data_IF_628846804064
#
_entry.id   IF_628846804064
#
_cell.length_a   1.000
_cell.length_b   1.000
_cell.length_c   1.000
_cell.angle_alpha   90.00
_cell.angle_beta   90.00
_cell.angle_gamma   90.00
#
_symmetry.space_group_name_H-M   'P 1'
#
loop_
_entity.id
_entity.type
_entity.pdbx_description
1 polymer ?
#
# COMPACT_ATOMS: atom_id res chain seq x y z
N UNK A 1 0.16 -16.91 -7.39
CA UNK A 1 -0.58 -16.74 -9.05
C UNK A 1 0.57 -17.94 -9.30
N UNK A 2 0.20 -18.37 -10.73
CA UNK A 2 0.30 -19.45 -11.45
C UNK A 2 1.77 -18.56 -12.08
N UNK A 3 2.21 -19.84 -13.03
CA UNK A 3 3.03 -19.34 -14.28
C UNK A 3 1.74 -18.70 -15.97
N UNK A 4 0.81 -19.17 -15.61
CA UNK A 4 0.16 -19.21 -16.44
C UNK A 4 -0.78 -18.13 -16.34
N UNK A 5 -0.87 -17.70 -15.21
CA UNK A 5 -1.39 -16.68 -14.86
C UNK A 5 -0.48 -15.03 -15.04
N UNK A 6 0.63 -15.15 -14.90
CA UNK A 6 1.45 -14.36 -15.07
C UNK A 6 1.77 -14.21 -16.66
N UNK A 7 1.61 -15.06 -17.89
CA UNK A 7 1.70 -15.11 -19.03
C UNK A 7 0.36 -14.74 -19.73
N UNK A 8 -0.60 -14.80 -18.86
CA UNK A 8 -2.18 -14.11 -19.79
C UNK A 8 -2.06 -12.58 -19.59
N UNK A 9 -1.52 -12.35 -17.93
CA UNK A 9 -1.46 -11.23 -17.74
C UNK A 9 -0.02 -10.30 -18.04
N UNK A 10 0.97 -10.92 -18.55
CA UNK A 10 2.23 -10.21 -19.47
C UNK A 10 1.54 -9.73 -20.80
N UNK A 11 0.63 -10.97 -21.08
CA UNK A 11 -0.47 -10.39 -22.49
C UNK A 11 -1.01 -9.04 -22.74
N UNK A 12 -1.84 -9.18 -21.43
CA UNK A 12 -2.92 -7.97 -21.27
C UNK A 12 -1.89 -6.79 -21.46
N UNK A 13 -0.72 -6.87 -20.68
CA UNK A 13 0.06 -5.23 -20.34
C UNK A 13 0.75 -5.44 -21.42
N UNK A 14 0.53 -6.04 -22.93
CA UNK A 14 1.77 -5.82 -24.00
C UNK A 14 1.46 -4.71 -24.64
N UNK A 15 0.16 -3.87 -24.42
CA UNK A 15 0.00 -2.99 -25.21
C UNK A 15 -0.85 -1.63 -23.79
N UNK A 16 -0.72 -0.39 -24.55
CA UNK A 16 -1.39 0.42 -23.63
C UNK A 16 -2.56 0.18 -22.64
N UNK A 17 -3.55 0.31 -21.97
CA UNK A 17 -4.40 0.13 -21.41
C UNK A 17 -4.92 1.27 -20.42
N UNK A 18 -6.10 1.50 -20.16
CA UNK A 18 -6.74 2.20 -19.08
C UNK A 18 -6.55 1.23 -17.82
N UNK A 19 -5.63 1.90 -16.67
CA UNK A 19 -5.61 0.67 -15.42
C UNK A 19 -6.39 2.03 -14.56
N UNK A 20 -7.06 1.05 -13.56
CA UNK A 20 -7.42 2.05 -11.96
C UNK A 20 -6.73 0.61 -10.95
N UNK A 21 -6.11 1.63 -10.08
CA UNK A 21 -5.81 0.71 -9.45
C UNK A 21 -6.17 1.00 -7.37
N UNK A 22 -6.42 0.25 -6.66
CA UNK A 22 -7.55 0.51 -5.57
C UNK A 22 -6.42 -0.39 -4.34
N UNK A 23 -6.37 0.66 -3.39
CA UNK A 23 -6.33 -0.16 -1.91
C UNK A 23 -7.67 0.00 -1.40
N UNK A 24 -7.82 -0.73 -0.30
CA UNK A 24 -8.39 -0.34 0.93
C UNK A 24 -8.33 0.76 1.94
N UNK A 25 -10.26 0.75 2.69
CA UNK A 25 -10.28 2.15 3.36
C UNK A 25 -9.40 2.21 4.06
N UNK A 26 -9.16 3.86 4.79
CA UNK A 26 -8.07 4.41 5.53
C UNK A 26 -6.23 3.52 4.89
N UNK A 27 -5.84 3.89 4.16
CA UNK A 27 -4.98 3.17 3.37
C UNK A 27 -3.65 3.64 4.40
N UNK A 28 -2.63 2.62 4.44
CA UNK A 28 -1.18 2.83 5.31
C UNK A 28 -0.35 2.77 4.15
N UNK A 29 1.07 2.89 4.89
CA UNK A 29 2.22 2.70 3.89
C UNK A 29 2.41 2.22 3.28
N UNK A 30 1.33 0.16 3.28
CA UNK A 30 1.78 -0.86 2.54
C UNK A 30 0.70 -0.42 1.46
N UNK A 31 -0.34 0.36 1.69
CA UNK A 31 -1.72 0.35 0.54
C UNK A 31 -0.94 1.40 -0.10
N UNK A 32 -0.37 2.63 0.63
CA UNK A 32 0.03 3.87 -0.73
C UNK A 32 1.82 3.13 -1.06
N UNK A 33 2.32 3.02 -0.71
CA UNK A 33 3.90 2.33 -1.23
C UNK A 33 3.38 1.12 -2.29
N UNK A 34 2.53 0.27 -2.29
CA UNK A 34 2.06 -0.73 -3.20
C UNK A 34 1.54 0.08 -4.42
N UNK A 35 0.44 1.04 -4.48
CA UNK A 35 0.03 1.40 -5.30
C UNK A 35 0.51 2.15 -6.46
N UNK A 36 1.30 3.00 -5.68
CA UNK A 36 2.06 3.89 -6.54
C UNK A 36 3.15 3.42 -7.09
N UNK A 37 3.91 2.08 -6.34
CA UNK A 37 4.98 1.67 -6.79
C UNK A 37 4.24 1.28 -8.06
N UNK A 38 3.32 0.29 -8.05
CA UNK A 38 2.67 -0.33 -9.54
C UNK A 38 2.45 0.87 -10.18
N UNK A 39 1.78 2.25 -9.85
CA UNK A 39 1.64 2.90 -10.75
C UNK A 39 2.73 3.38 -11.64
N UNK A 40 3.82 4.14 -10.70
CA UNK A 40 5.10 4.09 -11.27
C UNK A 40 5.47 3.18 -12.67
N UNK A 41 5.27 1.41 -12.47
CA UNK A 41 5.82 0.68 -12.94
C UNK A 41 4.79 0.60 -14.38
N UNK A 42 3.50 1.21 -14.04
CA UNK A 42 2.47 0.69 -15.73
C UNK A 42 2.95 2.01 -16.06
N UNK A 43 3.13 3.22 -15.78
CA UNK A 43 3.28 4.45 -16.70
C UNK A 43 4.83 4.33 -17.14
N UNK A 44 5.80 3.38 -16.64
CA UNK A 44 6.75 3.27 -17.71
C UNK A 44 6.60 2.42 -18.58
N UNK A 45 5.72 1.76 -18.62
CA UNK A 45 5.17 1.02 -19.36
C UNK A 45 4.01 1.44 -20.76
N UNK A 46 4.01 2.82 -20.46
CA UNK A 46 2.96 3.37 -21.35
C UNK A 46 1.60 3.56 -21.12
N UNK A 47 1.48 2.87 -20.21
CA UNK A 47 -0.27 2.75 -19.52
C UNK A 47 -0.61 4.10 -18.71
N UNK A 48 -2.02 4.15 -18.83
CA UNK A 48 -2.92 5.30 -18.77
C UNK A 48 -3.00 4.39 -17.12
N UNK A 49 -2.51 4.64 -16.46
CA UNK A 49 -2.82 3.92 -14.85
C UNK A 49 -3.21 5.75 -14.08
N UNK A 50 -4.58 5.31 -13.24
CA UNK A 50 -4.72 6.15 -12.12
C UNK A 50 -4.77 5.36 -10.61
N UNK A 51 -4.19 5.71 -9.70
CA UNK A 51 -4.61 5.35 -8.38
C UNK A 51 -5.72 6.07 -7.66
N UNK A 52 -6.89 5.17 -6.78
CA UNK A 52 -8.06 6.05 -6.40
C UNK A 52 -7.91 5.31 -5.45
N UNK A 53 -7.78 5.82 -4.35
CA UNK A 53 -8.43 5.69 -2.70
C UNK A 53 -9.71 5.92 -1.96
N UNK A 54 -10.37 4.99 -1.19
CA UNK A 54 -11.25 5.23 -0.63
C UNK A 54 -11.58 6.50 0.27
N UNK A 55 -10.51 7.16 0.99
CA UNK A 55 -10.66 8.58 1.57
C UNK A 55 -9.17 8.58 1.94
N UNK A 56 -8.91 9.71 2.45
CA UNK A 56 -7.98 10.24 2.94
C UNK A 56 -6.70 9.53 3.90
N UNK A 57 -5.91 9.79 3.74
CA UNK A 57 -4.85 8.86 4.78
C UNK A 57 -3.67 9.76 5.28
N UNK A 58 -2.76 9.26 6.09
CA UNK A 58 -2.32 10.16 6.75
C UNK A 58 -0.94 10.86 6.21
N UNK A 59 -0.69 12.05 6.82
CA UNK A 59 0.15 13.15 6.52
C UNK A 59 1.53 12.50 6.47
N UNK A 60 1.96 12.03 7.06
CA UNK A 60 3.26 11.19 6.91
C UNK A 60 3.36 10.38 5.54
N UNK A 61 2.51 10.43 5.02
CA UNK A 61 2.85 9.50 3.44
C UNK A 61 2.75 10.81 2.00
N UNK A 62 2.56 12.23 2.58
CA UNK A 62 1.96 13.34 1.91
C UNK A 62 3.43 13.64 0.93
N UNK A 63 4.56 12.70 0.83
CA UNK A 63 5.48 13.05 0.68
C UNK A 63 6.10 12.04 -0.22
N UNK A 64 5.20 11.04 -0.69
CA UNK A 64 5.52 9.62 -1.87
C UNK A 64 5.53 9.96 -2.74
N UNK A 65 6.55 9.68 -4.10
CA UNK A 65 6.99 10.01 -5.29
C UNK A 65 4.95 10.10 -6.08
N UNK A 66 4.52 11.37 -6.71
CA UNK A 66 3.46 11.14 -7.11
C UNK A 66 2.33 11.11 -6.65
N UNK A 67 2.25 11.06 -4.83
CA UNK A 67 1.11 10.86 -4.14
C UNK A 67 0.25 11.93 -4.42
N UNK A 68 0.46 12.87 -4.64
CA UNK A 68 -1.07 13.95 -5.17
C UNK A 68 -1.32 13.88 -6.77
N UNK A 69 -1.21 13.02 -7.50
CA UNK A 69 -2.05 12.67 -8.34
C UNK A 69 -3.58 11.58 -8.14
N UNK A 70 -3.10 11.34 -6.56
CA UNK A 70 -4.31 9.99 -6.18
C UNK A 70 -5.79 10.45 -6.16
N UNK A 71 -6.28 10.08 -6.53
CA UNK A 71 -7.58 10.63 -6.81
C UNK A 71 -8.54 10.18 -5.51
N UNK A 72 -9.00 11.06 -4.42
CA UNK A 72 -9.97 10.51 -3.25
C UNK A 72 -11.26 10.03 -3.42
N UNK A 73 -11.98 8.94 -3.39
CA UNK A 73 -13.12 9.09 -3.98
C UNK A 73 -14.32 9.67 -3.00
N UNK A 74 -14.02 9.79 -2.14
CA UNK A 74 -14.38 10.28 -0.76
C UNK A 74 -14.64 12.10 -0.95
N UNK A 75 -13.59 12.31 -2.25
CA UNK A 75 -13.75 13.91 -2.32
C UNK A 75 -14.19 14.62 -3.81
N UNK A 76 -13.94 13.37 -4.89
CA UNK A 76 -14.38 13.55 -6.07
C UNK A 76 -14.76 12.31 -6.50
N UNK A 77 -16.55 11.64 -6.27
CA UNK A 77 -16.95 10.26 -6.40
C UNK A 77 -17.00 9.64 -8.15
N UNK A 78 -17.79 11.48 -8.65
CA UNK A 78 -18.30 11.41 -9.89
C UNK A 78 -16.85 10.87 -10.86
N UNK A 79 -15.95 11.59 -10.73
CA UNK A 79 -14.52 11.73 -11.70
C UNK A 79 -14.01 10.06 -11.48
N UNK A 80 -14.22 9.17 -10.40
CA UNK A 80 -13.51 8.33 -9.92
C UNK A 80 -14.62 6.92 -10.08
N UNK A 81 -16.04 6.84 -10.58
CA UNK A 81 -16.53 6.17 -10.81
C UNK A 81 -16.16 6.05 -12.43
N UNK A 82 -16.44 7.05 -13.41
CA UNK A 82 -16.22 7.19 -14.24
C UNK A 82 -15.15 6.77 -14.40
N UNK A 83 -13.78 6.77 -14.23
CA UNK A 83 -12.80 5.74 -14.46
C UNK A 83 -12.46 4.48 -14.51
N UNK A 84 -13.15 4.44 -12.98
CA UNK A 84 -13.69 2.78 -12.74
C UNK A 84 -14.35 1.93 -14.08
N UNK A 85 -15.39 2.93 -14.27
CA UNK A 85 -16.35 2.28 -15.36
C UNK A 85 -15.30 1.91 -16.41
N UNK A 86 -14.94 3.03 -16.87
CA UNK A 86 -13.80 2.82 -18.39
C UNK A 86 -12.96 2.10 -18.04
N UNK A 87 -12.50 1.58 -17.23
CA UNK A 87 -10.97 0.87 -16.76
C UNK A 87 -11.25 -0.42 -17.35
N UNK A 88 -10.09 -1.45 -18.19
CA UNK A 88 -9.77 -2.23 -18.86
C UNK A 88 -9.36 -2.96 -17.62
N UNK A 89 -8.30 -2.90 -16.91
CA UNK A 89 -7.98 -3.46 -15.85
C UNK A 89 -8.10 -2.71 -14.18
N UNK A 90 -8.24 -3.40 -12.99
CA UNK A 90 -8.22 -2.99 -12.12
C UNK A 90 -7.40 -3.65 -10.98
N UNK A 91 -6.40 -3.01 -10.82
CA UNK A 91 -5.74 -4.01 -9.68
C UNK A 91 -6.36 -3.45 -8.65
N UNK A 92 -6.45 -4.60 -7.73
CA UNK A 92 -6.58 -4.34 -6.03
C UNK A 92 -5.36 -4.97 -5.00
N UNK A 93 -4.89 -3.72 -4.61
CA UNK A 93 -3.57 -4.09 -3.61
C UNK A 93 -4.00 -3.87 -2.30
N UNK A 94 -3.29 -4.80 -1.40
CA UNK A 94 -3.40 -4.48 -0.05
C UNK A 94 -5.34 -5.22 0.80
N UNK A 95 -5.77 -5.39 -0.17
CA UNK A 95 -7.03 -6.36 0.38
C UNK A 95 -7.42 -7.12 -0.48
N UNK A 96 -8.25 -8.27 -0.26
CA UNK A 96 -9.09 -9.32 -0.24
C UNK A 96 -10.10 -9.50 -0.80
N UNK A 97 -11.15 -8.52 0.00
CA UNK A 97 -12.48 -8.41 -0.04
C UNK A 97 -13.13 -6.98 -0.09
N UNK A 98 -13.96 -6.87 -1.66
CA UNK A 98 -14.34 -5.73 -2.36
C UNK A 98 -14.93 -4.70 -0.86
N UNK A 99 -15.68 -5.26 -0.07
CA UNK A 99 -16.44 -4.44 1.40
C UNK A 99 -15.05 -3.68 1.82
N UNK A 100 -13.64 -4.00 1.75
CA UNK A 100 -12.45 -3.37 2.38
C UNK A 100 -12.40 -2.34 1.01
N UNK A 101 -13.05 -1.61 0.36
CA UNK A 101 -12.90 -0.96 -0.31
C UNK A 101 -13.91 0.15 0.11
N UNK A 102 -14.70 0.68 0.92
CA UNK A 102 -15.86 1.10 1.76
C UNK A 102 -16.97 1.17 0.21
N UNK A 103 -17.03 2.57 0.21
CA UNK A 103 -18.29 3.18 -0.57
C UNK A 103 -17.74 2.76 -2.40
N UNK A 104 -16.41 2.48 -2.66
CA UNK A 104 -16.13 2.15 -3.72
C UNK A 104 -16.52 0.68 -4.23
N UNK A 105 -17.12 -0.27 -3.37
CA UNK A 105 -17.55 -1.74 -3.55
C UNK A 105 -18.48 -1.79 -4.30
N UNK A 106 -19.66 -1.10 -4.25
CA UNK A 106 -20.64 -1.02 -5.67
C UNK A 106 -19.99 -0.62 -6.79
N UNK A 107 -19.16 0.38 -7.35
CA UNK A 107 -18.69 0.73 -8.71
C UNK A 107 -17.89 -0.42 -8.94
N UNK A 108 -17.00 -1.14 -7.92
CA UNK A 108 -15.70 -2.41 -8.40
C UNK A 108 -16.37 -3.14 -8.80
N UNK A 109 -17.50 -4.15 -7.83
CA UNK A 109 -18.40 -4.93 -8.39
C UNK A 109 -19.18 -4.95 -9.52
N UNK A 110 -19.75 -4.01 -10.07
CA UNK A 110 -20.02 -3.46 -11.32
C UNK A 110 -19.35 -3.68 -12.30
N UNK A 111 -17.81 -2.95 -12.36
CA UNK A 111 -16.97 -2.95 -13.44
C UNK A 111 -16.84 -4.07 -14.43
N UNK A 112 -16.99 -4.06 -15.74
CA UNK A 112 -16.20 -5.18 -16.49
C UNK A 112 -15.05 -5.22 -16.79
N UNK A 113 -14.23 -4.20 -16.18
CA UNK A 113 -12.86 -4.70 -16.35
C UNK A 113 -12.06 -6.13 -15.47
N UNK A 114 -11.22 -6.38 -16.26
CA UNK A 114 -10.46 -7.75 -15.55
C UNK A 114 -10.24 -6.87 -14.32
N UNK A 115 -10.08 -7.64 -12.90
CA UNK A 115 -9.73 -7.68 -12.16
C UNK A 115 -8.56 -8.20 -11.27
N UNK A 116 -7.34 -7.89 -11.35
CA UNK A 116 -5.86 -8.48 -10.90
C UNK A 116 -6.01 -8.15 -9.09
N UNK A 117 -5.81 -9.12 -8.23
CA UNK A 117 -5.54 -8.96 -6.70
C UNK A 117 -4.06 -9.26 -6.26
N UNK A 118 -3.69 -8.68 -5.26
CA UNK A 118 -2.08 -8.55 -4.94
C UNK A 118 -2.63 -8.21 -3.64
N UNK A 119 -1.96 -9.47 -2.72
CA UNK A 119 -2.48 -9.14 -1.51
C UNK A 119 -1.88 -10.17 -0.71
N UNK A 120 -1.52 -9.79 0.99
CA UNK A 120 -0.68 -11.10 1.76
C UNK A 120 -2.04 -10.92 3.17
N UNK A 121 -3.21 -10.89 3.05
CA UNK A 121 -3.68 -10.92 3.86
C UNK A 121 -4.84 -12.63 3.85
N UNK A 122 -5.23 -13.40 4.78
CA UNK A 122 -5.84 -14.55 5.02
C UNK A 122 -7.19 -14.35 4.53
N UNK A 123 -7.56 -15.41 3.94
CA UNK A 123 -9.16 -16.03 3.71
C UNK A 123 -9.43 -14.81 2.08
N UNK A 124 -8.71 -14.49 1.10
CA UNK A 124 -9.20 -13.86 0.04
C UNK A 124 -10.30 -14.13 -1.11
N UNK A 125 -11.72 -13.44 -1.11
CA UNK A 125 -12.79 -13.37 -1.93
C UNK A 125 -12.13 -14.22 -3.29
N UNK A 126 -13.32 -14.06 -4.16
CA UNK A 126 -13.13 -15.11 -5.43
C UNK A 126 -13.80 -14.22 -6.83
N UNK A 127 -13.67 -12.67 -6.30
CA UNK A 127 -13.70 -11.41 -7.24
C UNK A 127 -12.81 -11.44 -8.33
N UNK A 128 -11.80 -11.90 -7.93
CA UNK A 128 -10.63 -11.54 -9.10
C UNK A 128 -10.40 -12.16 -10.03
N UNK A 129 -10.07 -11.94 -11.09
CA UNK A 129 -9.95 -13.17 -12.54
C UNK A 129 -8.19 -13.79 -12.31
N UNK A 130 -7.53 -13.01 -11.43
CA UNK A 130 -6.23 -12.74 -11.17
C UNK A 130 -5.70 -12.92 -9.63
N UNK A 131 -5.27 -13.88 -9.41
CA UNK A 131 -4.77 -13.87 -7.60
C UNK A 131 -3.70 -14.30 -7.23
N UNK A 132 -3.00 -13.21 -6.99
CA UNK A 132 -1.73 -13.19 -6.38
C UNK A 132 -1.63 -12.98 -4.20
N UNK A 133 -2.49 -14.45 -4.14
CA UNK A 133 -2.37 -14.60 -2.72
C UNK A 133 -1.57 -15.34 -1.81
N UNK A 134 -0.24 -14.08 -1.19
CA UNK A 134 0.42 -15.03 -0.44
C UNK A 134 0.67 -14.89 0.86
N UNK A 135 0.08 -15.35 2.25
CA UNK A 135 -0.03 -14.61 3.65
C UNK A 135 1.47 -14.77 4.55
N UNK A 136 2.47 -15.39 3.51
CA UNK A 136 3.67 -15.71 4.33
C UNK A 136 4.79 -14.29 3.83
N UNK A 137 4.35 -13.25 2.68
CA UNK A 137 5.17 -12.58 1.89
C UNK A 137 5.20 -11.18 3.49
N UNK A 138 5.86 -10.82 3.30
CA UNK A 138 5.71 -9.30 4.79
C UNK A 138 4.97 -8.26 4.32
N UNK A 139 4.88 -7.78 2.95
CA UNK A 139 3.60 -6.89 2.56
C UNK A 139 3.27 -6.99 1.36
N UNK A 140 2.26 -6.23 1.12
CA UNK A 140 1.86 -6.17 -0.68
C UNK A 140 2.84 -5.22 -1.36
N UNK A 141 3.93 -4.71 -1.29
CA UNK A 141 4.64 -3.91 -1.36
C UNK A 141 6.23 -4.96 -1.99
N UNK A 142 6.58 -6.03 -1.01
CA UNK A 142 7.07 -7.20 -1.53
C UNK A 142 6.83 -7.90 -2.59
N UNK A 143 5.49 -8.01 -2.60
CA UNK A 143 4.40 -9.15 -3.92
C UNK A 143 4.02 -8.26 -4.81
N UNK A 144 4.17 -6.67 -4.50
CA UNK A 144 4.48 -6.01 -6.27
C UNK A 144 5.83 -5.96 -7.12
N UNK A 145 6.92 -6.09 -6.32
CA UNK A 145 7.93 -6.42 -6.67
C UNK A 145 8.63 -7.48 -7.22
N UNK A 146 7.89 -8.49 -6.36
CA UNK A 146 8.13 -9.85 -7.02
C UNK A 146 7.37 -10.16 -8.69
N UNK A 147 6.08 -9.46 -8.37
CA UNK A 147 4.98 -9.34 -9.71
C UNK A 147 5.67 -8.73 -10.79
N UNK A 148 6.17 -7.47 -10.52
CA UNK A 148 7.40 -7.26 -11.64
C UNK A 148 8.51 -7.88 -12.18
N UNK A 149 9.03 -8.55 -10.96
CA UNK A 149 9.99 -9.25 -11.39
C UNK A 149 9.52 -10.53 -12.36
N UNK A 150 8.40 -11.23 -11.95
CA UNK A 150 7.98 -12.56 -12.75
C UNK A 150 7.20 -12.17 -13.77
N UNK A 151 7.22 -10.89 -14.22
CA UNK A 151 7.06 -10.41 -15.56
C UNK A 151 8.47 -10.18 -16.31
N UNK A 152 9.86 -10.39 -15.78
CA UNK A 152 10.85 -10.28 -16.59
C UNK A 152 11.33 -8.67 -16.63
N UNK A 153 10.52 -7.64 -15.46
CA UNK A 153 10.69 -5.95 -16.14
C UNK A 153 11.58 -6.21 -14.81
N UNK A 154 12.16 -6.96 -13.89
CA UNK A 154 12.98 -6.06 -12.93
C UNK A 154 13.83 -4.91 -13.23
N UNK A 155 14.58 -5.20 -14.40
CA UNK A 155 15.03 -3.77 -14.59
C UNK A 155 14.79 -1.80 -14.59
N UNK A 156 13.40 -2.18 -14.85
CA UNK A 156 12.19 -1.13 -15.03
C UNK A 156 12.24 -0.63 -13.87
N UNK A 157 12.61 -1.41 -12.43
CA UNK A 157 12.21 -0.38 -10.75
C UNK A 157 13.21 0.36 -11.24
N UNK A 158 12.39 1.46 -11.05
CA UNK A 158 13.70 2.66 -11.05
C UNK A 158 13.60 3.15 -9.26
N UNK A 159 14.07 4.61 -9.09
CA UNK A 159 14.11 4.97 -7.83
C UNK A 159 12.65 5.52 -6.97
N UNK A 160 11.96 5.44 -8.09
CA UNK A 160 10.50 6.33 -7.71
C UNK A 160 9.71 4.70 -7.61
N UNK A 161 9.85 4.37 -8.07
CA UNK A 161 9.22 2.60 -7.65
C UNK A 161 9.87 2.06 -6.36
N UNK A 162 11.23 2.24 -6.13
CA UNK A 162 12.11 1.50 -4.81
C UNK A 162 11.63 2.27 -4.03
N UNK A 163 11.45 3.59 -3.77
CA UNK A 163 10.83 4.18 -2.83
C UNK A 163 10.12 3.96 -2.09
N UNK A 164 8.62 4.25 -2.80
CA UNK A 164 7.61 3.57 -2.49
C UNK A 164 6.89 1.90 -1.95
N UNK A 165 8.25 1.34 -3.16
CA UNK A 165 7.74 -0.07 -2.29
C UNK A 165 8.54 -0.29 -1.14
N UNK A 166 9.81 0.09 -1.27
CA UNK A 166 10.59 0.32 0.33
C UNK A 166 9.85 1.00 1.60
N UNK A 167 9.03 2.05 1.21
CA UNK A 167 8.62 2.96 2.53
C UNK A 167 7.30 1.79 3.03
N UNK A 168 6.05 1.00 2.01
CA UNK A 168 5.28 0.40 2.50
C UNK A 168 6.09 -1.33 3.69
N UNK A 169 6.85 -1.65 3.12
CA UNK A 169 7.77 -2.92 3.34
C UNK A 169 8.12 -2.39 4.40
N UNK A 170 8.74 -1.27 4.77
CA UNK A 170 9.03 -0.31 6.18
C UNK A 170 8.13 -0.61 7.48
N UNK A 171 6.55 -0.05 6.97
CA UNK A 171 5.63 0.51 7.80
C UNK A 171 5.27 -1.51 8.13
N UNK A 172 4.67 -2.07 7.22
CA UNK A 172 3.81 -3.25 7.68
C UNK A 172 4.92 -4.50 8.61
N UNK A 173 6.48 -3.98 8.20
CA UNK A 173 7.26 -5.03 9.10
C UNK A 173 8.09 -4.11 10.18
N UNK A 174 7.13 -3.34 10.63
CA UNK A 174 7.63 -2.75 11.98
C UNK A 174 9.13 -2.28 11.77
N UNK A 175 9.74 -1.93 10.37
CA UNK A 175 10.94 -1.41 10.37
C UNK A 175 11.90 -2.73 10.82
N UNK A 176 11.39 -3.65 9.92
CA UNK A 176 11.72 -5.13 9.68
C UNK A 176 11.88 -5.99 11.21
N UNK A 177 11.15 -5.89 12.26
CA UNK A 177 11.29 -6.36 13.49
C UNK A 177 10.28 -7.05 13.33
N UNK A 178 9.13 -7.11 12.82
CA UNK A 178 8.33 -8.36 13.01
C UNK A 178 8.54 -9.90 12.68
N UNK A 179 8.02 -10.97 13.01
CA UNK A 179 8.47 -12.13 12.39
C UNK A 179 8.06 -12.43 10.57
N UNK A 180 7.44 -11.63 10.52
CA UNK A 180 6.96 -11.98 8.86
C UNK A 180 8.70 -11.48 7.95
N UNK A 181 8.97 -10.54 8.31
CA UNK A 181 10.32 -9.93 8.51
C UNK A 181 11.24 -11.76 7.75
N UNK A 182 11.98 -11.88 6.30
CA UNK A 182 12.60 -13.24 6.22
C UNK A 182 14.01 -12.32 5.12
N UNK A 183 14.79 -13.52 5.26
CA UNK A 183 15.68 -13.10 4.54
C UNK A 183 15.30 -12.92 2.85
N UNK A 184 14.49 -13.06 2.85
CA UNK A 184 14.39 -12.72 1.31
C UNK A 184 13.95 -11.22 1.28
N UNK A 185 12.89 -11.07 2.38
CA UNK A 185 12.39 -9.68 2.17
C UNK A 185 13.50 -9.07 2.74
N UNK A 186 14.50 -8.88 3.36
CA UNK A 186 16.22 -7.80 3.25
C UNK A 186 17.16 -8.52 2.13
N UNK A 187 16.54 -9.27 1.44
CA UNK A 187 17.13 -9.13 -0.16
C UNK A 187 16.32 -8.38 -1.00
N UNK A 188 15.26 -8.15 -0.97
CA UNK A 188 14.52 -7.10 -1.81
C UNK A 188 14.79 -6.37 -1.31
N UNK A 189 14.74 -5.66 0.09
CA UNK A 189 14.92 -4.46 0.57
C UNK A 189 15.97 -4.17 0.22
N UNK A 190 17.54 -4.95 -0.19
CA UNK A 190 18.48 -4.40 -0.27
C UNK A 190 18.76 -3.92 -1.90
N UNK A 191 17.99 -4.88 -2.77
CA UNK A 191 17.42 -4.62 -4.39
C UNK A 191 16.76 -3.17 -4.72
N UNK A 192 16.14 -2.78 -3.49
CA UNK A 192 15.16 -1.48 -4.03
C UNK A 192 16.32 -0.42 -3.14
N UNK A 193 17.18 -0.79 -2.34
CA UNK A 193 18.30 0.53 -1.52
C UNK A 193 19.31 0.28 -2.94
N UNK A 194 19.40 -0.52 -3.85
CA UNK A 194 20.59 -0.23 -4.95
C UNK A 194 19.93 0.24 -6.11
N UNK A 195 18.45 0.51 -6.25
CA UNK A 195 18.05 1.05 -7.14
C UNK A 195 17.53 2.22 -7.02
N UNK A 196 17.60 2.85 -5.88
CA UNK A 196 17.73 4.26 -5.48
C UNK A 196 16.88 4.60 -4.25
N UNK A 197 16.06 3.70 -3.52
CA UNK A 197 15.83 4.06 -2.43
C UNK A 197 16.29 4.41 -1.44
N UNK A 198 16.23 5.64 -1.17
CA UNK A 198 17.23 6.28 0.39
C UNK A 198 16.14 6.14 1.76
N UNK A 199 16.82 4.76 2.26
CA UNK A 199 16.15 4.12 3.51
C UNK A 199 16.40 4.85 4.69
N UNK A 200 17.24 5.91 4.49
CA UNK A 200 17.11 6.88 5.71
C UNK A 200 16.10 8.14 5.53
N UNK A 201 15.84 8.43 4.32
CA UNK A 201 15.42 9.83 4.40
C UNK A 201 13.57 9.57 4.76
N UNK A 202 13.37 8.04 4.07
CA UNK A 202 12.37 7.34 3.48
C UNK A 202 11.64 6.90 5.97
N UNK A 203 12.46 6.83 6.45
CA UNK A 203 12.72 6.38 7.45
C UNK A 203 11.80 7.59 8.70
N UNK A 204 12.91 8.66 8.27
CA UNK A 204 12.53 10.16 8.74
C UNK A 204 11.15 10.44 8.47
N UNK A 205 10.85 10.58 7.18
CA UNK A 205 9.40 11.10 6.78
C UNK A 205 8.74 10.25 7.03
N UNK A 206 8.31 9.12 7.59
CA UNK A 206 7.27 8.18 8.13
C UNK A 206 7.41 8.38 9.37
N UNK A 207 8.42 8.36 10.27
CA UNK A 207 8.91 8.19 12.03
C UNK A 207 8.96 9.20 12.89
N UNK A 208 9.94 10.07 11.72
CA UNK A 208 10.70 11.42 12.62
C UNK A 208 9.69 12.88 11.80
N UNK A 209 8.75 12.70 11.57
CA UNK A 209 7.97 13.89 11.23
C UNK A 209 6.94 14.27 12.58
N UNK A 210 7.61 14.38 13.34
CA UNK A 210 6.28 14.54 14.55
C UNK A 210 6.04 16.03 15.35
N UNK A 211 5.05 16.15 14.92
CA UNK A 211 4.85 17.72 15.56
C UNK A 211 5.22 17.80 17.14
N UNK A 212 5.48 19.25 17.37
CA UNK A 212 5.97 19.25 19.19
C UNK A 212 4.64 18.80 20.35
N UNK A 213 3.35 19.06 19.68
CA UNK A 213 2.11 19.18 20.32
C UNK A 213 1.89 17.55 19.87
N UNK A 214 2.21 16.80 19.57
CA UNK A 214 2.25 14.86 19.65
C UNK A 214 3.66 13.93 20.17
N UNK A 215 4.84 15.06 20.04
CA UNK A 215 5.91 14.62 21.26
C UNK A 215 5.04 15.22 23.17
N UNK A 216 4.64 16.15 22.81
CA UNK A 216 3.99 16.44 23.92
C UNK A 216 2.98 15.58 24.67
N UNK A 217 1.69 15.15 23.75
CA UNK A 217 0.93 14.53 23.97
C UNK A 217 1.27 13.03 24.49
N UNK A 218 2.59 12.65 23.77
CA UNK A 218 2.65 11.17 23.76
C UNK A 218 4.14 11.12 25.25
N UNK A 219 4.45 12.16 25.84
CA UNK A 219 4.69 12.56 27.14
C UNK A 219 3.63 12.32 27.79
N UNK A 220 2.54 13.18 27.70
CA UNK A 220 1.37 13.09 28.93
C UNK A 220 0.79 11.36 28.89
N UNK A 221 0.51 10.43 27.65
CA UNK A 221 0.45 9.44 27.30
C UNK A 221 1.62 8.89 28.68
N UNK A 222 2.50 8.53 28.08
CA UNK A 222 3.69 7.79 29.04
C UNK A 222 3.48 8.37 30.91
N UNK A 223 3.41 9.46 31.45
CA UNK A 223 3.06 9.60 32.49
C UNK A 223 1.88 9.24 33.21
N UNK A 224 1.04 8.82 32.21
CA UNK A 224 -0.30 8.16 32.53
C UNK A 224 -0.25 6.80 32.66
N UNK A 225 1.13 6.17 32.59
CA UNK A 225 1.42 4.98 32.25
C UNK A 225 0.98 4.05 33.73
N UNK A 226 -0.09 2.82 33.71
CA UNK A 226 0.30 2.10 34.55
C UNK A 226 0.57 0.61 34.15
N UNK A 227 1.52 -0.52 34.92
CA UNK A 227 1.52 -1.77 35.03
C UNK A 227 0.73 -2.54 35.80
N UNK A 228 0.19 -3.39 35.40
CA UNK A 228 0.06 -4.81 36.47
C UNK A 228 0.50 -5.99 36.48
N UNK A 229 1.54 -5.75 37.21
CA UNK A 229 2.62 -7.41 36.90
C UNK A 229 2.22 -8.27 36.99
N UNK A 230 1.25 -8.57 37.60
CA UNK A 230 0.73 -9.99 38.06
C UNK A 230 0.35 -10.52 37.04
N UNK A 231 -0.53 -9.64 35.75
CA UNK A 231 -0.98 -9.83 34.84
C UNK A 231 -0.34 -9.79 33.35
N UNK A 232 1.27 -9.41 33.86
CA UNK A 232 2.40 -8.92 33.07
C UNK A 232 1.36 -7.97 31.51
N UNK A 233 0.51 -6.99 32.15
CA UNK A 233 0.00 -5.85 31.41
C UNK A 233 0.19 -4.81 31.92
N UNK A 234 0.32 -4.06 30.96
CA UNK A 234 0.68 -2.44 31.03
C UNK A 234 -0.51 -1.73 30.21
N UNK A 235 -1.25 -0.47 30.48
CA UNK A 235 -2.27 0.47 29.65
C UNK A 235 -1.37 1.71 29.81
N UNK A 236 -2.19 2.99 28.93
CA UNK A 236 -1.75 3.96 29.17
C UNK A 236 -3.68 4.65 28.50
N UNK A 237 -3.53 5.79 29.07
CA UNK A 237 -4.74 6.41 29.20
C UNK A 237 -4.47 8.22 28.56
N UNK A 238 -5.73 8.62 27.61
CA UNK A 238 -5.73 10.14 27.75
C UNK A 238 -7.30 10.72 27.66
N UNK A 239 -7.21 11.40 28.46
CA UNK A 239 -9.03 11.78 28.48
C UNK A 239 -8.84 12.83 27.37
N UNK A 240 -10.57 13.08 26.89
CA UNK A 240 -10.51 14.34 26.43
C UNK A 240 -9.87 15.58 26.42
N UNK A 241 -10.16 15.98 27.95
CA UNK A 241 -9.58 17.47 28.41
C UNK A 241 -7.95 17.18 28.21
N UNK A 242 -6.82 16.03 28.24
CA UNK A 242 -5.83 15.88 28.31
C UNK A 242 -5.73 16.30 26.53
N UNK A 243 -6.24 15.55 25.83
CA UNK A 243 -6.19 15.51 24.17
C UNK A 243 -6.30 17.28 23.60
N UNK A 244 -7.13 17.78 24.37
CA UNK A 244 -7.36 19.53 24.18
C UNK A 244 -6.62 20.58 24.56
N UNK A 245 -5.58 19.77 25.61
CA UNK A 245 -4.37 20.74 25.56
C UNK A 245 -3.44 20.48 24.62
N UNK A 246 -3.06 19.86 23.77
CA UNK A 246 -2.16 20.01 22.65
C UNK A 246 -3.15 19.56 21.41
#
# INVERSE_FOLDING_TARGET
MTKQDISKIKALLCSPKKIVIVPHKNPDGDAIGSTLGLYHYLKLRNHKATVIVPNDYPGFLKWMPNEDIIIKYESDKTTADELIKQAELIFTLDFNALHRAGDMEPVLQTANAIKIMIDHHQQPDDYATYLYSDTTMSSTCEMVYHFIVMLNDAQHIDSNIATCLYAGMLTDTGSFRFPSTTSVTHHVAADLIKKGANHSDIYNEIYDTNSYDRLQLLGKALSNLKVIPELRTAYITLTQEELNQF
#
